data_IF_842859306310
#
_entry.id   IF_842859306310
#
_cell.length_a   1.000
_cell.length_b   1.000
_cell.length_c   1.000
_cell.angle_alpha   90.00
_cell.angle_beta   90.00
_cell.angle_gamma   90.00
#
_symmetry.space_group_name_H-M   'P 1'
#
loop_
_entity.id
_entity.type
_entity.pdbx_description
1 polymer ?
#
# COMPACT_ATOMS: atom_id res chain seq x y z
N UNK A 1 -15.94 -2.95 22.95
CA UNK A 1 -15.17 -3.09 23.14
C UNK A 1 -13.41 -2.29 21.86
N UNK A 2 -12.68 -1.20 22.92
CA UNK A 2 -11.96 0.06 22.49
C UNK A 2 -11.14 -1.16 21.62
N UNK A 3 -11.08 -0.98 20.39
CA UNK A 3 -9.95 -1.74 19.74
C UNK A 3 -8.33 -1.16 20.05
N UNK A 4 -7.32 -1.67 20.94
CA UNK A 4 -6.41 -0.83 21.10
C UNK A 4 -5.51 -0.69 19.52
N UNK A 5 -5.34 0.40 19.77
CA UNK A 5 -3.57 0.66 18.60
C UNK A 5 -2.86 0.13 18.86
N UNK A 6 -1.99 -0.71 17.76
CA UNK A 6 -0.97 -1.31 18.21
C UNK A 6 -0.19 -0.75 16.55
N UNK A 7 1.20 -0.61 16.72
CA UNK A 7 1.83 -0.27 15.66
C UNK A 7 3.38 -0.44 15.93
N UNK A 8 3.77 -1.36 15.22
CA UNK A 8 5.47 -2.05 15.67
C UNK A 8 6.16 -1.71 14.11
N UNK A 9 7.52 -1.42 14.24
CA UNK A 9 8.25 -1.45 13.06
C UNK A 9 8.74 -2.86 12.94
N UNK A 10 9.55 -2.95 11.87
CA UNK A 10 9.59 -4.62 10.95
C UNK A 10 11.55 -4.29 10.51
N UNK A 11 12.25 -4.01 11.88
CA UNK A 11 13.63 -3.50 11.29
C UNK A 11 14.39 -4.41 10.53
N UNK A 12 13.94 -6.06 10.74
CA UNK A 12 14.66 -7.14 9.88
C UNK A 12 14.14 -7.17 8.68
N UNK A 13 12.90 -6.34 7.97
CA UNK A 13 12.30 -6.75 6.62
C UNK A 13 13.21 -7.03 5.62
N UNK A 14 14.36 -5.50 5.69
CA UNK A 14 14.42 -5.39 4.08
C UNK A 14 15.88 -6.50 4.16
N UNK A 15 16.61 -6.92 5.36
CA UNK A 15 17.43 -8.55 5.20
C UNK A 15 16.64 -9.71 5.22
N UNK A 16 15.75 -9.63 5.55
CA UNK A 16 15.04 -11.02 5.55
C UNK A 16 14.81 -11.14 3.72
N UNK A 17 14.08 -10.00 3.25
CA UNK A 17 13.64 -9.50 1.83
C UNK A 17 14.67 -9.73 1.06
N UNK A 18 16.16 -9.67 1.33
CA UNK A 18 17.12 -9.91 0.38
C UNK A 18 17.83 -11.07 0.23
N UNK A 19 17.77 -11.79 1.56
CA UNK A 19 17.82 -12.83 1.91
C UNK A 19 17.00 -14.60 1.69
N UNK A 20 15.87 -14.11 1.56
CA UNK A 20 14.64 -15.24 1.36
C UNK A 20 13.89 -14.68 0.04
N UNK A 21 15.00 -13.58 -0.76
CA UNK A 21 14.59 -13.33 -2.28
C UNK A 21 12.82 -12.72 -2.37
N UNK A 22 11.81 -13.07 -1.20
CA UNK A 22 10.40 -12.66 -1.71
C UNK A 22 9.64 -12.72 0.06
N UNK A 23 8.64 -11.94 0.03
CA UNK A 23 8.75 -11.85 1.27
C UNK A 23 6.70 -11.69 1.16
N UNK A 24 5.84 -12.78 1.78
CA UNK A 24 4.01 -12.11 1.56
C UNK A 24 4.50 -11.34 2.39
N UNK A 25 3.01 -10.23 2.29
CA UNK A 25 2.67 -9.18 2.90
C UNK A 25 1.74 -10.06 4.60
N UNK A 26 0.94 -10.86 4.06
CA UNK A 26 0.18 -11.80 4.80
C UNK A 26 1.42 -12.62 6.14
N UNK A 27 2.18 -12.87 6.12
CA UNK A 27 3.47 -13.67 6.70
C UNK A 27 3.52 -12.49 7.50
N UNK A 28 3.51 -11.53 7.52
CA UNK A 28 3.97 -10.07 8.49
C UNK A 28 2.96 -10.12 10.20
N UNK A 29 1.75 -10.96 9.74
CA UNK A 29 1.04 -11.11 10.92
C UNK A 29 0.73 -12.51 11.21
N UNK A 30 0.34 -12.39 12.42
CA UNK A 30 0.18 -14.12 12.79
C UNK A 30 -1.32 -14.23 12.36
N UNK A 31 -2.31 -13.75 12.23
CA UNK A 31 -3.81 -14.01 11.99
C UNK A 31 -4.01 -14.62 10.02
N UNK A 32 -5.04 -15.03 10.25
CA UNK A 32 -5.38 -15.48 8.88
C UNK A 32 -6.11 -14.17 8.09
N UNK A 33 -5.23 -13.74 6.97
CA UNK A 33 -5.74 -12.92 5.79
C UNK A 33 -5.82 -13.67 4.95
N UNK A 34 -7.37 -13.41 4.52
CA UNK A 34 -7.98 -13.77 3.03
C UNK A 34 -7.75 -13.01 1.93
N UNK A 35 -6.92 -11.60 2.00
CA UNK A 35 -7.11 -10.87 0.95
C UNK A 35 -6.58 -9.47 1.57
N UNK A 36 -5.76 -8.79 0.67
CA UNK A 36 -4.72 -7.24 0.58
C UNK A 36 -5.67 -5.96 -0.09
N UNK A 37 -5.64 -4.98 0.38
CA UNK A 37 -5.69 -3.78 -0.64
C UNK A 37 -4.76 -2.74 -0.11
N UNK A 38 -4.13 -3.21 -1.21
CA UNK A 38 -3.11 -2.34 -1.74
C UNK A 38 -3.43 -0.81 -1.87
N UNK A 39 -2.63 0.11 -1.16
CA UNK A 39 -2.85 1.30 -1.12
C UNK A 39 -1.55 2.17 -1.35
N UNK A 40 -2.00 3.17 -2.84
CA UNK A 40 -0.97 3.86 -3.43
C UNK A 40 -1.07 5.26 -3.66
N UNK A 41 -1.12 5.92 -2.96
CA UNK A 41 -0.89 7.26 -2.25
C UNK A 41 -2.70 7.71 -2.46
N UNK A 42 -3.35 6.95 -1.95
CA UNK A 42 -4.72 7.16 -1.96
C UNK A 42 -5.53 6.27 -3.19
N UNK A 43 -4.73 5.44 -4.21
CA UNK A 43 -4.95 4.75 -5.30
C UNK A 43 -5.58 2.80 -4.42
N UNK A 44 -6.40 2.41 -4.06
CA UNK A 44 -6.58 1.22 -4.06
C UNK A 44 -6.40 -0.42 -4.69
N UNK A 45 -5.90 -1.15 -4.79
CA UNK A 45 -6.16 -2.45 -5.57
C UNK A 45 -6.60 -3.76 -4.73
N UNK A 46 -7.90 -3.69 -4.64
CA UNK A 46 -7.88 -5.14 -4.39
C UNK A 46 -6.67 -6.57 -4.70
N UNK A 47 -6.22 -7.17 -3.90
CA UNK A 47 -5.72 -8.52 -4.51
C UNK A 47 -5.97 -9.67 -3.34
N UNK A 48 -5.57 -10.88 -3.53
CA UNK A 48 -5.61 -12.22 -2.59
C UNK A 48 -4.32 -12.16 -1.71
N UNK A 49 -3.19 -11.39 -2.53
CA UNK A 49 -1.98 -11.29 -1.63
C UNK A 49 -1.44 -10.37 -2.14
N UNK A 50 0.02 -9.46 -1.52
CA UNK A 50 0.94 -8.68 -1.98
C UNK A 50 2.33 -9.50 -1.60
N UNK A 51 2.98 -9.87 -2.44
CA UNK A 51 4.65 -10.26 -2.40
C UNK A 51 5.57 -9.07 -2.61
N UNK A 52 6.60 -8.84 -1.82
CA UNK A 52 7.75 -8.31 -2.07
C UNK A 52 8.64 -8.85 -3.02
N UNK A 53 9.25 -8.69 -3.58
CA UNK A 53 10.26 -9.59 -4.48
C UNK A 53 11.40 -8.71 -4.65
N UNK A 54 12.56 -9.21 -4.20
CA UNK A 54 13.95 -8.79 -4.21
C UNK A 54 14.70 -8.76 -5.82
N UNK A 55 14.81 -7.77 -6.24
CA UNK A 55 15.27 -7.81 -8.07
C UNK A 55 16.77 -7.10 -7.87
N UNK A 56 17.64 -7.15 -6.97
CA UNK A 56 19.27 -7.39 -6.89
C UNK A 56 19.42 -5.26 -6.82
N UNK A 57 19.61 -4.67 -6.12
CA UNK A 57 19.33 -3.11 -5.95
C UNK A 57 18.28 -2.81 -5.82
N UNK A 58 16.92 -3.05 -5.63
CA UNK A 58 15.90 -2.58 -5.75
C UNK A 58 14.75 -3.88 -5.25
N UNK A 59 13.96 -3.24 -5.08
CA UNK A 59 12.62 -4.46 -4.62
C UNK A 59 11.16 -3.81 -5.52
N UNK A 60 10.42 -4.58 -5.30
CA UNK A 60 9.01 -4.82 -6.27
C UNK A 60 8.10 -5.05 -5.10
N UNK A 61 6.98 -4.51 -5.63
CA UNK A 61 5.65 -5.38 -4.67
C UNK A 61 4.83 -5.84 -5.94
N UNK A 62 4.50 -7.03 -5.99
CA UNK A 62 3.85 -7.67 -6.50
C UNK A 62 2.15 -8.15 -6.20
N UNK A 63 0.71 -7.40 -6.58
CA UNK A 63 -0.15 -8.10 -6.27
C UNK A 63 -1.12 -8.88 -6.93
N UNK A 64 -1.58 -9.81 -6.62
CA UNK A 64 -2.22 -10.80 -7.03
C UNK A 64 -3.39 -10.64 -7.02
N UNK A 65 -4.43 -9.79 -7.76
CA UNK A 65 -4.96 -8.09 -8.01
C UNK A 65 -6.80 -9.68 -8.28
N UNK A 66 -7.23 -9.16 -7.81
CA UNK A 66 -8.91 -9.40 -8.17
C UNK A 66 -9.47 -9.27 -9.28
N UNK A 67 -9.76 -9.81 -10.10
CA UNK A 67 -10.21 -10.23 -11.79
C UNK A 67 -9.11 -9.88 -12.31
N UNK A 68 -9.55 -9.30 -13.56
CA UNK A 68 -8.13 -9.19 -14.61
C UNK A 68 -7.10 -7.75 -14.17
N UNK A 69 -7.20 -7.14 -13.25
CA UNK A 69 -6.55 -6.24 -13.11
C UNK A 69 -4.88 -6.74 -12.38
N UNK A 70 -4.20 -5.65 -12.69
CA UNK A 70 -2.77 -5.72 -12.53
C UNK A 70 -2.05 -4.55 -11.46
N UNK A 71 -1.57 -4.84 -10.48
CA UNK A 71 -0.54 -4.07 -9.73
C UNK A 71 0.59 -3.90 -9.58
N UNK A 72 1.75 -3.32 -9.87
CA UNK A 72 3.03 -3.88 -10.12
C UNK A 72 3.50 -2.59 -9.46
N UNK A 73 4.63 -1.98 -8.61
CA UNK A 73 5.76 -1.24 -7.97
C UNK A 73 7.15 -1.42 -7.88
N UNK A 74 7.66 -0.42 -8.15
CA UNK A 74 9.36 -0.87 -8.17
C UNK A 74 9.72 0.18 -7.09
N UNK A 75 10.58 -0.21 -6.16
CA UNK A 75 11.24 1.17 -5.08
C UNK A 75 12.76 0.46 -5.30
N UNK A 76 13.41 2.16 -5.07
CA UNK A 76 14.80 1.94 -5.24
C UNK A 76 15.11 0.96 -3.19
N UNK A 77 16.54 0.68 -3.63
CA UNK A 77 16.36 -0.16 -2.06
C UNK A 77 16.61 0.82 -1.55
N UNK A 78 18.19 1.97 -1.62
CA UNK A 78 18.74 2.86 -1.25
C UNK A 78 18.13 3.83 -0.33
N UNK A 79 16.89 3.78 -0.83
CA UNK A 79 15.71 5.01 -0.48
C UNK A 79 15.40 5.16 1.00
N UNK A 80 16.18 4.51 1.87
CA UNK A 80 16.07 4.14 3.61
C UNK A 80 14.03 4.17 4.08
N UNK A 81 14.37 2.88 3.45
CA UNK A 81 12.98 2.17 3.73
C UNK A 81 12.93 1.63 5.18
N UNK A 82 11.95 1.84 6.10
CA UNK A 82 10.98 1.55 6.71
C UNK A 82 9.87 1.12 6.69
N UNK A 83 9.74 -0.62 7.52
CA UNK A 83 8.39 -1.12 7.66
C UNK A 83 7.69 -1.44 8.78
N UNK A 84 6.36 -0.69 8.96
CA UNK A 84 5.57 -0.94 10.03
C UNK A 84 4.42 -2.13 9.78
N UNK A 85 4.00 -2.67 10.94
CA UNK A 85 2.84 -3.24 11.08
C UNK A 85 2.00 -2.70 12.03
N UNK A 86 0.81 -2.67 11.68
CA UNK A 86 -0.02 -1.68 12.98
C UNK A 86 -1.60 -2.19 12.72
N UNK A 87 -2.29 -1.26 13.62
CA UNK A 87 -4.26 -1.25 13.23
C UNK A 87 -4.03 -0.03 13.84
N UNK A 88 -4.74 0.85 13.19
CA UNK A 88 -5.39 2.11 13.87
C UNK A 88 -7.10 1.69 14.07
N UNK A 89 -7.59 2.58 15.61
CA UNK A 89 -8.71 2.55 15.75
C UNK A 89 -9.82 2.47 15.03
N UNK A 90 -10.73 1.33 14.30
CA UNK A 90 -11.61 1.41 13.29
C UNK A 90 -11.10 0.56 11.91
N UNK A 91 -10.04 0.81 11.87
CA UNK A 91 -9.16 -0.03 10.65
C UNK A 91 -8.73 -1.33 10.36
N UNK A 92 -8.66 -2.06 9.49
CA UNK A 92 -8.70 -3.33 9.57
C UNK A 92 -6.35 -2.87 9.75
N UNK A 93 -5.88 -4.22 10.29
CA UNK A 93 -4.64 -4.41 10.06
C UNK A 93 -3.74 -3.69 9.20
N UNK A 94 -2.65 -3.50 9.13
CA UNK A 94 -2.13 -3.40 7.11
C UNK A 94 -0.19 -2.86 7.64
N UNK A 95 0.05 -3.64 6.86
CA UNK A 95 1.33 -3.38 6.65
C UNK A 95 1.90 -2.00 6.18
N UNK A 96 2.89 -0.98 6.06
CA UNK A 96 3.18 0.08 5.77
C UNK A 96 4.50 0.33 5.34
N UNK A 97 5.00 0.79 5.01
CA UNK A 97 6.06 1.69 4.58
C UNK A 97 6.96 2.69 3.83
N UNK A 98 7.47 3.16 4.55
CA UNK A 98 7.62 4.40 4.22
C UNK A 98 9.67 4.82 3.79
N UNK A 99 9.79 5.74 2.65
CA UNK A 99 11.10 6.25 2.73
C UNK A 99 11.71 7.18 3.40
N UNK A 100 13.04 8.11 3.60
CA UNK A 100 13.45 8.87 4.50
C UNK A 100 13.11 10.18 3.51
N UNK A 101 12.96 9.86 2.42
CA UNK A 101 12.79 11.57 1.12
C UNK A 101 10.97 11.45 1.16
N UNK A 102 10.88 10.60 1.68
CA UNK A 102 8.87 10.76 1.75
C UNK A 102 8.30 11.39 3.22
N UNK A 103 9.48 11.33 4.27
CA UNK A 103 9.37 11.12 5.36
C UNK A 103 9.79 13.41 5.50
N UNK A 104 10.77 13.21 5.15
CA UNK A 104 11.70 14.49 4.98
C UNK A 104 10.66 15.50 4.42
N UNK A 105 10.36 15.18 3.00
CA UNK A 105 9.24 16.24 1.91
C UNK A 105 7.82 16.43 2.95
N UNK A 106 7.22 15.27 3.35
CA UNK A 106 5.77 15.23 3.40
C UNK A 106 5.37 15.36 4.73
N UNK A 107 6.25 14.68 5.45
CA UNK A 107 5.60 14.77 7.19
C UNK A 107 6.71 15.37 8.68
N UNK A 108 7.69 15.66 8.01
CA UNK A 108 8.94 16.12 9.10
C UNK A 108 8.60 17.72 9.74
N UNK A 109 7.66 18.35 8.85
CA UNK A 109 7.13 19.29 9.59
C UNK A 109 5.85 19.55 10.64
N UNK A 110 5.38 18.13 10.70
CA UNK A 110 4.58 18.13 11.73
C UNK A 110 4.85 17.18 12.53
N UNK A 111 5.85 16.00 12.37
CA UNK A 111 6.13 15.00 13.45
C UNK A 111 7.90 14.28 13.37
N UNK A 112 7.99 14.06 14.45
CA UNK A 112 9.41 13.94 14.29
C UNK A 112 9.73 12.70 13.53
N UNK A 113 9.52 11.39 13.84
CA UNK A 113 9.86 10.57 13.30
C UNK A 113 8.61 9.85 12.24
N UNK A 114 9.37 9.11 11.50
CA UNK A 114 8.14 8.27 10.62
C UNK A 114 7.28 7.47 11.31
N UNK A 115 7.45 6.61 12.10
CA UNK A 115 6.42 5.97 13.69
C UNK A 115 5.41 6.89 14.03
N UNK A 116 6.07 8.13 13.99
CA UNK A 116 4.80 9.07 14.41
C UNK A 116 3.63 9.08 13.41
N UNK A 117 4.12 9.44 12.24
CA UNK A 117 3.16 9.85 11.11
C UNK A 117 2.67 8.67 10.87
N UNK A 118 3.04 6.98 10.74
CA UNK A 118 2.47 5.94 10.66
C UNK A 118 1.43 5.34 11.45
N UNK A 119 1.33 6.30 12.67
CA UNK A 119 0.22 6.10 13.98
C UNK A 119 -0.56 7.04 13.91
N UNK A 120 -0.42 8.05 12.57
CA UNK A 120 -1.60 9.06 12.45
C UNK A 120 -2.21 8.84 10.82
N UNK A 121 -1.85 7.48 10.61
CA UNK A 121 -2.23 7.11 9.25
C UNK A 121 -1.46 7.98 7.99
N UNK A 122 -0.50 8.38 7.88
CA UNK A 122 0.11 9.59 6.96
C UNK A 122 1.30 8.63 6.30
N UNK A 123 0.80 8.14 5.40
CA UNK A 123 1.68 7.02 4.41
C UNK A 123 1.20 7.02 2.68
N UNK A 124 2.30 7.01 2.19
CA UNK A 124 1.95 6.53 0.65
C UNK A 124 1.96 5.37 0.60
N UNK A 125 2.51 4.26 0.93
CA UNK A 125 1.97 2.59 1.13
C UNK A 125 2.10 1.97 1.70
N UNK A 126 1.16 1.05 1.53
CA UNK A 126 0.16 0.06 2.48
C UNK A 126 -0.60 -1.01 1.77
N UNK A 127 -0.16 -2.45 2.77
CA UNK A 127 -1.29 -3.40 2.12
C UNK A 127 -2.36 -3.09 3.45
N UNK A 128 -3.11 -2.84 3.54
CA UNK A 128 -4.53 -3.41 4.79
C UNK A 128 -5.02 -4.89 4.41
N UNK A 129 -4.88 -5.65 5.73
CA UNK A 129 -5.29 -6.88 5.62
C UNK A 129 -6.67 -7.14 5.85
N UNK A 130 -7.11 -7.90 5.45
CA UNK A 130 -8.54 -8.53 5.91
C UNK A 130 -8.58 -10.32 5.82
N UNK A 131 -9.33 -10.54 6.75
CA UNK A 131 -9.88 -11.45 7.20
C UNK A 131 -11.13 -11.65 6.25
N UNK A 132 -11.61 -13.28 6.02
CA UNK A 132 -12.77 -13.53 5.44
C UNK A 132 -13.98 -12.59 5.41
N UNK A 133 -14.80 -12.41 6.74
CA UNK A 133 -16.12 -11.41 6.69
C UNK A 133 -15.48 -10.52 5.85
N UNK A 134 -14.67 -9.90 6.22
CA UNK A 134 -14.51 -8.55 5.25
C UNK A 134 -14.28 -8.48 4.16
N UNK A 135 -13.38 -9.39 3.87
CA UNK A 135 -12.37 -9.56 2.62
C UNK A 135 -13.80 -10.11 1.60
N UNK A 136 -14.28 -10.83 1.36
CA UNK A 136 -15.62 -11.11 0.43
C UNK A 136 -16.60 -10.42 0.12
N UNK A 137 -16.79 -9.15 0.97
CA UNK A 137 -17.52 -8.02 0.44
C UNK A 137 -17.18 -7.07 -0.86
N UNK A 138 -15.24 -6.87 -0.33
CA UNK A 138 -14.14 -6.02 -1.14
C UNK A 138 -14.39 -7.13 -2.37
N UNK A 139 -13.43 -8.14 -2.51
CA UNK A 139 -13.14 -9.54 -3.67
C UNK A 139 -14.76 -9.10 -4.28
N UNK A 140 -16.10 -9.34 -4.03
CA UNK A 140 -17.11 -9.49 -5.13
C UNK A 140 -17.23 -7.65 -5.90
N UNK A 141 -17.19 -6.78 -4.49
CA UNK A 141 -16.98 -5.60 -5.49
C UNK A 141 -16.23 -5.12 -6.55
N UNK A 142 -14.86 -5.56 -6.73
CA UNK A 142 -13.72 -5.68 -7.05
C UNK A 142 -13.66 -6.22 -8.80
N UNK A 143 -14.53 -7.89 -8.71
CA UNK A 143 -14.98 -9.00 -9.85
C UNK A 143 -16.20 -7.82 -10.66
N UNK A 144 -16.94 -7.18 -9.98
CA UNK A 144 -18.02 -6.80 -10.46
C UNK A 144 -17.52 -5.23 -11.06
N UNK A 145 -16.23 -4.57 -10.98
CA UNK A 145 -16.06 -3.40 -11.43
C UNK A 145 -14.85 -3.65 -12.59
N UNK A 146 -14.52 -2.63 -13.33
CA UNK A 146 -13.60 -2.75 -14.68
C UNK A 146 -12.62 -1.30 -14.63
N UNK A 147 -12.71 -0.97 -13.19
CA UNK A 147 -11.74 0.19 -13.10
C UNK A 147 -10.18 -0.43 -12.20
N UNK A 148 -9.53 0.26 -12.94
CA UNK A 148 -7.89 -0.62 -12.53
C UNK A 148 -8.01 -0.35 -11.13
N UNK A 149 -7.73 0.79 -10.48
CA UNK A 149 -8.33 0.68 -8.82
C UNK A 149 -9.28 1.90 -8.49
N UNK A 150 -9.27 1.64 -7.24
CA UNK A 150 -10.47 2.39 -6.58
C UNK A 150 -9.87 3.79 -5.91
N UNK A 151 -10.62 4.75 -5.44
CA UNK A 151 -9.99 5.92 -4.96
C UNK A 151 -10.56 6.42 -3.59
N UNK A 152 -9.99 6.06 -2.38
CA UNK A 152 -10.11 7.05 -1.22
C UNK A 152 -10.76 8.36 -1.19
N UNK A 153 -12.40 8.63 -1.26
CA UNK A 153 -12.78 10.23 -0.23
C UNK A 153 -12.14 10.28 0.52
N UNK A 154 -11.94 11.62 0.81
CA UNK A 154 -11.42 12.31 2.34
C UNK A 154 -12.80 12.36 3.06
N UNK A 155 -13.97 12.01 2.71
CA UNK A 155 -14.98 11.73 3.51
C UNK A 155 -15.37 9.87 3.94
N UNK A 156 -13.89 8.59 3.16
CA UNK A 156 -13.51 7.54 3.18
C UNK A 156 -14.69 6.43 2.51
N UNK A 157 -15.06 7.88 1.90
CA UNK A 157 -15.73 6.59 0.81
C UNK A 157 -15.36 6.30 -0.28
N UNK A 158 -15.20 4.91 -0.89
CA UNK A 158 -13.93 4.07 -1.81
C UNK A 158 -15.19 4.59 -3.38
N UNK A 159 -14.63 5.48 -3.96
CA UNK A 159 -14.91 5.50 -5.41
C UNK A 159 -14.41 4.60 -6.69
N UNK A 160 -15.14 4.22 -7.51
CA UNK A 160 -14.59 3.98 -8.46
C UNK A 160 -14.30 4.75 -9.72
N UNK A 161 -13.10 5.04 -10.25
CA UNK A 161 -12.72 5.83 -11.13
C UNK A 161 -13.28 6.06 -12.80
N UNK A 162 -14.73 6.60 -12.64
CA UNK A 162 -15.62 6.18 -14.24
C UNK A 162 -15.05 7.41 -15.29
N UNK A 163 -14.00 7.80 -15.25
CA UNK A 163 -13.56 9.01 -16.12
C UNK A 163 -13.87 10.20 -16.39
N UNK A 164 -15.21 10.39 -15.69
CA UNK A 164 -15.98 11.83 -15.87
C UNK A 164 -16.71 12.55 -14.57
N UNK A 165 -16.16 11.86 -13.24
CA UNK A 165 -16.24 11.95 -11.86
C UNK A 165 -15.11 12.23 -10.95
N UNK A 166 -13.89 11.86 -11.91
CA UNK A 166 -12.73 11.51 -11.05
C UNK A 166 -11.86 12.94 -10.95
N UNK A 167 -11.58 13.82 -9.66
CA UNK A 167 -10.43 15.01 -9.78
C UNK A 167 -9.13 14.67 -9.81
N UNK A 168 -8.93 16.17 -10.90
CA UNK A 168 -7.98 15.45 -11.82
C UNK A 168 -6.28 15.28 -10.55
N UNK A 169 -6.55 16.09 -9.60
CA UNK A 169 -6.00 15.79 -8.34
C UNK A 169 -6.28 14.35 -7.50
N UNK A 170 -7.04 13.56 -8.15
CA UNK A 170 -7.27 12.32 -6.90
C UNK A 170 -6.43 11.14 -7.32
N UNK A 171 -5.89 11.42 -8.60
CA UNK A 171 -4.82 10.02 -9.46
C UNK A 171 -3.73 10.61 -9.15
N UNK A 172 -3.07 9.98 -8.42
CA UNK A 172 -1.06 10.33 -8.15
C UNK A 172 -0.71 10.40 -10.15
N UNK A 173 0.49 11.20 -9.95
CA UNK A 173 0.83 11.33 -11.71
C UNK A 173 1.35 10.58 -11.87
N UNK A 174 2.34 9.44 -11.60
CA UNK A 174 2.58 8.15 -12.24
C UNK A 174 1.63 7.33 -12.36
N UNK A 175 0.36 7.24 -12.16
CA UNK A 175 -0.93 6.36 -12.30
C UNK A 175 -1.72 7.33 -13.64
N UNK A 176 -1.02 8.17 -14.11
CA UNK A 176 -1.47 9.03 -15.03
C UNK A 176 -0.43 9.23 -16.21
N UNK A 177 1.04 8.79 -16.13
CA UNK A 177 1.94 8.72 -16.90
C UNK A 177 3.02 9.38 -17.12
N UNK A 178 2.72 10.28 -15.44
CA UNK A 178 3.65 11.36 -15.35
C UNK A 178 4.76 10.63 -14.62
N UNK A 179 6.21 11.61 -14.51
CA UNK A 179 7.54 10.80 -13.66
C UNK A 179 6.71 10.74 -11.88
N UNK A 180 7.27 9.86 -11.32
CA UNK A 180 7.18 9.86 -10.23
C UNK A 180 7.64 11.23 -9.07
N UNK A 181 7.45 11.33 -8.52
CA UNK A 181 8.03 12.46 -7.09
C UNK A 181 9.04 11.88 -6.71
N UNK A 182 10.13 12.58 -6.75
CA UNK A 182 11.47 11.86 -6.53
C UNK A 182 11.58 11.63 -5.19
N UNK A 183 11.29 12.26 -4.38
CA UNK A 183 11.43 11.81 -2.80
C UNK A 183 10.88 10.56 -2.31
N UNK A 184 9.67 9.62 -3.25
CA UNK A 184 8.88 9.12 -3.10
C UNK A 184 9.77 7.31 -3.80
N UNK A 185 11.14 7.32 -3.92
CA UNK A 185 11.90 6.18 -3.92
C UNK A 185 11.54 5.26 -5.26
N UNK A 186 10.37 5.75 -5.59
CA UNK A 186 9.75 4.60 -7.09
C UNK A 186 10.33 5.04 -8.69
N UNK A 187 10.79 3.79 -8.80
CA UNK A 187 11.53 3.55 -10.19
C UNK A 187 10.59 3.65 -11.04
N UNK A 188 8.99 2.58 -11.01
CA UNK A 188 8.20 2.12 -12.16
C UNK A 188 6.72 2.01 -11.21
N UNK A 189 5.89 1.83 -12.22
CA UNK A 189 4.51 1.55 -11.49
C UNK A 189 3.59 0.93 -12.67
N UNK A 190 2.94 -0.05 -12.57
CA UNK A 190 1.86 -0.38 -13.55
C UNK A 190 0.97 -0.80 -12.61
N UNK A 191 -0.27 0.34 -12.72
CA UNK A 191 -1.75 -0.65 -12.39
C UNK A 191 -2.30 -0.35 -12.96
N UNK A 192 -3.54 -1.21 -13.76
CA UNK A 192 -3.86 -1.46 -14.92
C UNK A 192 -4.58 -3.23 -15.27
N UNK A 193 -5.25 -3.29 -16.28
CA UNK A 193 -5.73 -4.57 -16.81
C UNK A 193 -4.94 -5.42 -17.60
N UNK A 194 -4.61 -6.80 -17.57
CA UNK A 194 -4.23 -7.51 -18.77
C UNK A 194 -4.65 -7.31 -20.53
#
# INVERSE_FOLDING_TARGET
MSGSEVLYELPQFRDRLRSEGALRVSEAVEHDVSGVVYHHRGARVPGHEATFVWEGGRFSLEIDAVGDRHAWVVFEDDAGWDVFVGRLAGDPPFVAWMCDGEFETEEADLVSEKTEAIGYGRFSFGCYLHGESTWRQKARRASMSTAPFFLNRPDGRTVVPDGSATPDGAVPPELRGEDPPAHLGLQRVSIGHE
#
